data_IF_598461136962
#
_entry.id   IF_598461136962
#
_cell.length_a   1.000
_cell.length_b   1.000
_cell.length_c   1.000
_cell.angle_alpha   90.00
_cell.angle_beta   90.00
_cell.angle_gamma   90.00
#
_symmetry.space_group_name_H-M   'P 1'
#
loop_
_entity.id
_entity.type
_entity.pdbx_description
1 polymer ?
#
# COMPACT_ATOMS: atom_id res chain seq x y z
N UNK A 1 -31.80 12.04 -29.41
CA UNK A 1 -30.45 11.50 -28.95
C UNK A 1 -30.02 11.05 -30.41
N UNK A 2 -29.72 12.09 -31.44
CA UNK A 2 -29.31 12.36 -32.40
C UNK A 2 -27.60 12.98 -32.49
N UNK A 3 -27.14 13.54 -31.18
CA UNK A 3 -25.90 14.46 -31.21
C UNK A 3 -24.77 13.54 -30.36
N UNK A 4 -24.47 11.86 -30.41
CA UNK A 4 -23.70 11.23 -29.51
C UNK A 4 -22.65 10.81 -30.42
N UNK A 5 -23.29 10.56 -31.33
CA UNK A 5 -22.57 10.06 -32.50
C UNK A 5 -21.61 10.46 -33.07
N UNK A 6 -21.51 12.27 -33.18
CA UNK A 6 -20.61 13.09 -34.72
C UNK A 6 -19.62 13.59 -33.07
N UNK A 7 -19.54 13.65 -32.08
CA UNK A 7 -18.81 14.33 -31.07
C UNK A 7 -17.30 13.06 -30.89
N UNK A 8 -17.42 11.57 -31.87
CA UNK A 8 -16.12 11.15 -31.01
C UNK A 8 -15.82 10.96 -32.68
N UNK A 9 -15.92 11.55 -33.55
CA UNK A 9 -14.91 11.65 -35.42
C UNK A 9 -14.11 12.92 -35.08
N UNK A 10 -14.47 13.93 -33.81
CA UNK A 10 -13.34 15.23 -33.90
C UNK A 10 -12.60 15.17 -32.97
N UNK A 11 -12.29 13.90 -32.08
CA UNK A 11 -10.75 13.14 -31.23
C UNK A 11 -11.12 14.15 -29.90
N UNK A 12 -12.26 15.07 -29.45
CA UNK A 12 -12.62 15.46 -28.46
C UNK A 12 -13.37 14.60 -27.75
N UNK A 13 -12.83 14.00 -26.35
CA UNK A 13 -12.94 12.94 -25.97
C UNK A 13 -13.38 13.31 -24.93
N UNK A 14 -14.91 13.77 -24.59
CA UNK A 14 -15.96 13.98 -23.41
C UNK A 14 -15.61 12.91 -22.41
N UNK A 15 -14.69 13.03 -21.66
CA UNK A 15 -15.02 12.66 -19.97
C UNK A 15 -14.70 11.22 -19.75
N UNK A 16 -13.28 10.62 -20.21
CA UNK A 16 -13.03 9.22 -19.95
C UNK A 16 -11.15 9.28 -20.18
N UNK A 17 -10.40 10.71 -20.25
CA UNK A 17 -9.14 10.69 -20.73
C UNK A 17 -8.25 10.37 -19.05
N UNK A 18 -8.87 11.17 -18.65
CA UNK A 18 -8.39 11.60 -17.18
C UNK A 18 -8.20 10.25 -16.07
N UNK A 19 -9.75 9.79 -16.41
CA UNK A 19 -9.35 8.44 -15.21
C UNK A 19 -8.88 7.37 -15.59
N UNK A 20 -8.30 7.35 -16.56
CA UNK A 20 -7.74 6.09 -17.03
C UNK A 20 -6.42 6.24 -16.76
N UNK A 21 -5.50 7.12 -16.98
CA UNK A 21 -4.28 7.98 -16.69
C UNK A 21 -4.17 7.65 -15.19
N UNK A 22 -5.18 7.97 -14.32
CA UNK A 22 -5.05 8.01 -12.84
C UNK A 22 -5.43 6.33 -12.67
N UNK A 23 -5.94 5.63 -12.91
CA UNK A 23 -6.37 4.16 -12.55
C UNK A 23 -4.85 3.11 -12.90
N UNK A 24 -4.43 3.76 -14.31
CA UNK A 24 -2.46 3.00 -14.68
C UNK A 24 -1.76 3.39 -13.15
N UNK A 25 -1.93 4.67 -13.14
CA UNK A 25 -0.48 5.20 -12.37
C UNK A 25 -0.67 4.46 -10.84
N UNK A 26 -2.48 4.28 -10.30
CA UNK A 26 -2.23 3.93 -8.72
C UNK A 26 -1.93 2.48 -9.27
N UNK A 27 -1.98 1.28 -10.16
CA UNK A 27 -1.75 0.20 -10.41
C UNK A 27 0.07 0.31 -10.56
N UNK A 28 0.52 1.28 -10.95
CA UNK A 28 1.70 1.08 -11.16
C UNK A 28 2.29 1.01 -10.03
N UNK A 29 2.00 2.47 -9.15
CA UNK A 29 2.61 2.35 -7.69
C UNK A 29 2.39 1.26 -7.10
N UNK A 30 1.63 0.60 -7.57
CA UNK A 30 1.25 -0.85 -6.32
C UNK A 30 2.10 -2.08 -6.99
N UNK A 31 2.52 -1.89 -8.05
CA UNK A 31 3.14 -3.06 -9.05
C UNK A 31 4.45 -2.93 -8.51
N UNK A 32 4.70 -4.56 -8.84
CA UNK A 32 5.83 -5.31 -8.35
C UNK A 32 7.24 -4.21 -8.92
N UNK A 33 7.22 -4.11 -10.67
CA UNK A 33 7.94 -3.47 -11.53
C UNK A 33 8.46 -2.27 -10.82
N UNK A 34 7.79 -1.23 -10.42
CA UNK A 34 7.77 -0.08 -9.74
C UNK A 34 8.67 -0.26 -8.65
N UNK A 35 8.07 -0.79 -7.75
CA UNK A 35 8.36 -0.97 -6.52
C UNK A 35 9.87 -1.46 -5.66
N UNK A 36 10.12 -2.90 -6.23
CA UNK A 36 11.69 -3.02 -6.64
C UNK A 36 13.03 -1.85 -7.16
N UNK A 37 12.01 -1.34 -8.13
CA UNK A 37 12.84 -0.21 -8.70
C UNK A 37 13.37 1.01 -7.78
N UNK A 38 12.16 1.36 -6.96
CA UNK A 38 11.87 2.08 -5.85
C UNK A 38 12.71 1.79 -4.85
N UNK A 39 12.65 0.80 -4.32
CA UNK A 39 13.37 0.04 -3.13
C UNK A 39 14.96 1.00 -3.57
N UNK A 40 15.12 0.24 -4.26
CA UNK A 40 17.11 -0.02 -5.08
C UNK A 40 17.13 1.46 -5.10
N UNK A 41 16.35 2.10 -5.43
CA UNK A 41 16.67 3.62 -5.39
C UNK A 41 17.10 4.89 -4.51
N UNK A 42 16.39 3.98 -3.44
CA UNK A 42 16.29 4.98 -1.93
C UNK A 42 16.94 4.07 -0.82
N UNK A 43 17.80 3.27 -1.14
CA UNK A 43 18.43 2.21 -0.59
C UNK A 43 17.27 1.53 0.74
N UNK A 44 16.08 1.09 0.18
CA UNK A 44 15.19 0.71 1.25
C UNK A 44 15.42 -0.58 2.04
N UNK A 45 16.26 -1.69 1.41
CA UNK A 45 16.42 -2.99 2.38
C UNK A 45 16.88 -3.16 3.62
N UNK A 46 17.11 -2.30 3.86
CA UNK A 46 17.79 -2.68 5.76
C UNK A 46 16.75 -1.78 6.32
N UNK A 47 16.48 -0.52 5.83
CA UNK A 47 15.31 0.39 6.99
C UNK A 47 14.08 -0.56 7.01
N UNK A 48 13.83 -1.16 5.31
CA UNK A 48 12.26 -1.78 5.45
C UNK A 48 12.06 -3.51 6.39
N UNK A 49 13.46 -4.24 5.82
CA UNK A 49 13.84 -5.90 6.38
C UNK A 49 14.48 -5.69 8.01
N UNK A 50 15.20 -5.21 7.95
CA UNK A 50 16.04 -5.29 9.07
C UNK A 50 15.37 -4.09 10.69
N UNK A 51 14.34 -3.37 10.66
CA UNK A 51 14.77 -2.50 11.12
C UNK A 51 13.43 -2.67 12.51
N UNK A 52 13.47 -2.86 13.41
CA UNK A 52 12.22 -3.54 14.65
C UNK A 52 11.63 -2.28 15.56
N UNK A 53 12.33 -1.01 15.43
CA UNK A 53 12.18 -0.44 16.31
C UNK A 53 12.31 1.36 15.99
N UNK A 54 12.09 2.62 16.87
CA UNK A 54 12.77 3.61 16.45
C UNK A 54 12.71 4.21 17.80
N UNK A 55 13.52 4.76 18.16
CA UNK A 55 14.07 5.56 19.55
C UNK A 55 14.09 6.62 18.85
N UNK A 56 12.91 8.02 19.88
CA UNK A 56 12.49 8.72 19.49
C UNK A 56 13.52 10.16 20.06
N UNK A 57 14.16 9.81 21.24
CA UNK A 57 15.27 10.50 21.77
C UNK A 57 16.69 10.43 20.91
N UNK A 58 17.01 8.86 20.76
CA UNK A 58 18.34 8.84 19.80
C UNK A 58 18.47 9.49 18.46
N UNK A 59 17.04 9.36 17.85
CA UNK A 59 16.95 9.44 16.61
C UNK A 59 17.26 8.03 15.93
N UNK A 60 17.35 6.90 16.25
CA UNK A 60 18.18 5.65 15.71
C UNK A 60 17.19 4.80 15.72
N UNK A 61 17.21 3.91 14.71
CA UNK A 61 16.55 2.44 14.87
C UNK A 61 17.37 1.49 15.28
N UNK A 62 16.05 0.82 16.01
CA UNK A 62 16.56 -0.44 16.50
C UNK A 62 16.49 -1.98 15.73
N UNK A 63 17.47 -2.62 15.35
CA UNK A 63 17.81 -3.36 14.46
C UNK A 63 17.40 -4.56 15.33
N UNK A 64 16.44 -5.48 13.92
CA UNK A 64 16.46 -7.02 14.81
C UNK A 64 17.71 -7.99 14.11
N UNK A 65 18.33 -8.14 15.45
CA UNK A 65 20.01 -8.33 15.66
C UNK A 65 20.04 -9.90 15.35
N UNK A 66 19.23 -10.93 15.54
CA UNK A 66 19.01 -12.04 14.60
C UNK A 66 19.14 -12.21 13.17
N UNK A 67 18.58 -11.30 12.76
CA UNK A 67 18.47 -11.10 11.06
C UNK A 67 19.66 -10.27 10.42
N UNK A 68 20.01 -9.33 11.15
CA UNK A 68 20.86 -8.34 10.74
C UNK A 68 21.86 -7.90 11.81
N UNK A 69 23.20 -7.87 11.35
CA UNK A 69 23.90 -6.87 11.94
C UNK A 69 24.74 -5.55 11.35
N UNK A 70 24.05 -4.54 12.61
CA UNK A 70 24.59 -3.10 11.71
C UNK A 70 25.72 -2.90 12.46
N UNK A 71 26.76 -3.57 13.11
CA UNK A 71 28.18 -3.35 13.65
C UNK A 71 28.84 -3.46 12.23
N UNK A 72 28.37 -4.61 11.49
CA UNK A 72 29.03 -4.98 10.05
C UNK A 72 28.71 -4.94 8.84
N UNK A 73 27.18 -4.17 8.70
CA UNK A 73 26.79 -4.03 7.94
C UNK A 73 25.93 -5.70 6.51
N UNK A 74 25.93 -6.57 7.50
CA UNK A 74 26.13 -7.78 7.27
C UNK A 74 24.52 -8.71 7.60
N UNK A 75 24.22 -9.18 6.50
CA UNK A 75 22.50 -10.11 6.76
C UNK A 75 22.97 -11.54 7.61
N UNK A 76 22.80 -11.49 8.57
CA UNK A 76 22.89 -13.23 9.17
C UNK A 76 21.91 -14.35 8.07
N UNK A 77 22.64 -15.49 8.79
CA UNK A 77 21.80 -16.70 8.25
C UNK A 77 21.32 -17.38 9.28
N UNK A 78 20.36 -18.42 8.80
CA UNK A 78 19.37 -19.16 9.81
C UNK A 78 20.03 -20.48 10.16
N UNK A 79 19.53 -21.28 10.95
CA UNK A 79 19.85 -22.15 11.36
C UNK A 79 19.82 -23.57 10.16
N UNK A 80 19.34 -23.31 8.80
CA UNK A 80 19.28 -24.39 7.86
C UNK A 80 20.48 -23.64 7.15
N UNK A 81 21.17 -22.59 7.23
CA UNK A 81 22.23 -22.04 6.61
C UNK A 81 21.76 -21.07 5.40
N UNK A 82 20.71 -20.66 5.44
CA UNK A 82 19.79 -19.79 3.95
C UNK A 82 20.19 -18.73 5.28
N UNK A 83 20.13 -17.77 4.13
CA UNK A 83 20.63 -15.80 4.74
C UNK A 83 19.51 -14.87 4.54
N UNK A 84 19.38 -14.29 5.81
CA UNK A 84 18.37 -13.41 6.05
C UNK A 84 18.50 -12.37 4.84
N UNK A 85 19.33 -12.27 4.16
CA UNK A 85 19.24 -11.27 2.75
C UNK A 85 17.71 -11.48 2.17
N UNK A 86 16.98 -10.03 2.63
CA UNK A 86 15.47 -10.00 1.45
C UNK A 86 15.62 -10.23 0.15
N UNK A 87 14.62 -11.44 -0.35
CA UNK A 87 15.13 -10.87 -2.25
C UNK A 87 13.58 -9.94 -2.47
N UNK A 88 13.89 -9.21 -3.46
CA UNK A 88 12.99 -8.85 -4.00
C UNK A 88 11.51 -8.92 -4.02
N UNK A 89 11.23 -10.09 -3.80
CA UNK A 89 9.49 -10.54 -3.69
C UNK A 89 9.06 -10.30 -2.31
N UNK A 90 10.26 -10.97 -1.16
CA UNK A 90 10.24 -10.38 0.15
C UNK A 90 9.78 -8.89 0.32
N UNK A 91 10.65 -8.17 0.07
CA UNK A 91 10.52 -6.69 0.17
C UNK A 91 9.14 -5.75 -0.47
N UNK A 92 8.74 -6.64 -1.64
CA UNK A 92 7.23 -6.04 -2.13
C UNK A 92 6.22 -6.79 -1.26
N UNK A 93 6.24 -7.92 -0.94
CA UNK A 93 5.50 -8.43 0.13
C UNK A 93 5.50 -7.78 1.75
N UNK A 94 6.36 -7.87 2.53
CA UNK A 94 6.44 -6.42 3.55
C UNK A 94 5.71 -5.35 3.32
N UNK A 95 6.26 -4.59 1.93
CA UNK A 95 5.83 -3.51 2.01
C UNK A 95 4.65 -3.03 1.64
N UNK A 96 3.96 -3.84 1.00
CA UNK A 96 2.43 -4.00 0.55
C UNK A 96 1.77 -4.58 1.85
N UNK A 97 1.85 -5.22 2.58
CA UNK A 97 1.10 -5.47 3.46
C UNK A 97 0.72 -4.87 4.73
N UNK A 98 2.19 -3.89 5.77
CA UNK A 98 2.45 -3.54 6.24
C UNK A 98 2.90 -1.99 6.21
N UNK A 99 3.26 -1.69 5.21
CA UNK A 99 3.66 -0.64 5.07
C UNK A 99 3.41 0.38 4.13
N UNK A 100 2.94 0.20 2.99
CA UNK A 100 2.27 0.77 1.95
C UNK A 100 0.92 0.52 2.06
N UNK A 101 -0.13 1.65 1.27
CA UNK A 101 -1.44 1.64 0.87
C UNK A 101 -2.06 2.53 0.20
N UNK A 102 -2.23 3.06 -0.97
CA UNK A 102 -3.12 3.55 -1.79
C UNK A 102 -5.03 3.80 -1.93
N UNK A 103 -5.48 4.24 -1.62
CA UNK A 103 -7.16 4.64 -1.54
C UNK A 103 -7.37 6.07 -2.64
N UNK A 104 -8.56 5.33 -2.91
CA UNK A 104 -9.23 6.37 -4.20
C UNK A 104 -10.53 6.98 -3.58
N UNK A 105 -11.03 8.19 -3.11
CA UNK A 105 -12.53 8.62 -2.76
C UNK A 105 -12.84 8.75 -4.03
N UNK A 106 -13.99 7.84 -4.21
CA UNK A 106 -14.78 7.46 -5.75
C UNK A 106 -15.56 8.87 -5.99
N UNK A 107 -15.95 9.74 -4.82
CA UNK A 107 -16.50 10.75 -4.99
C UNK A 107 -15.79 12.02 -5.50
N UNK A 108 -14.67 12.41 -4.87
CA UNK A 108 -13.87 13.51 -5.29
C UNK A 108 -12.47 13.03 -6.33
N UNK A 109 -12.69 11.55 -6.50
CA UNK A 109 -11.05 11.34 -7.58
C UNK A 109 -10.14 11.03 -6.72
N UNK A 110 -9.83 11.72 -5.41
CA UNK A 110 -8.51 11.97 -4.43
C UNK A 110 -7.90 10.77 -4.51
N UNK A 111 -6.35 10.76 -4.48
CA UNK A 111 -6.15 9.25 -4.01
C UNK A 111 -5.19 9.54 -2.92
N UNK A 112 -5.30 8.98 -1.67
CA UNK A 112 -4.37 8.93 -0.55
C UNK A 112 -3.30 8.42 -0.63
N UNK A 113 -2.00 8.39 -0.75
CA UNK A 113 -0.81 7.45 -0.21
C UNK A 113 -0.79 7.39 1.00
N UNK A 114 -0.63 6.25 1.77
CA UNK A 114 -0.06 6.23 3.27
C UNK A 114 0.91 5.60 3.37
N UNK A 115 1.86 5.95 4.17
CA UNK A 115 3.02 5.09 4.36
C UNK A 115 3.30 4.92 6.19
N UNK A 116 3.81 3.81 6.48
CA UNK A 116 3.78 3.33 7.62
C UNK A 116 5.36 3.11 8.04
N UNK A 117 5.97 3.63 8.90
CA UNK A 117 7.45 2.89 9.17
C UNK A 117 7.31 3.22 10.79
N UNK A 118 8.54 2.80 11.23
CA UNK A 118 8.63 3.13 12.60
C UNK A 118 8.93 4.19 12.86
N UNK A 119 10.15 4.70 12.12
CA UNK A 119 10.55 6.40 12.20
C UNK A 119 9.71 6.72 11.55
N UNK A 120 9.08 7.93 12.16
CA UNK A 120 8.18 9.00 11.24
C UNK A 120 8.74 9.89 10.24
N UNK A 121 9.95 10.19 10.68
CA UNK A 121 10.11 11.21 9.56
C UNK A 121 10.88 10.15 7.97
N UNK A 122 11.16 8.35 8.39
CA UNK A 122 11.12 7.81 7.25
C UNK A 122 10.23 8.02 6.35
N UNK A 123 8.85 7.24 6.88
CA UNK A 123 7.40 7.16 6.68
C UNK A 123 7.32 8.62 6.57
N UNK A 124 7.47 9.55 5.99
CA UNK A 124 7.34 11.25 5.65
C UNK A 124 8.28 11.02 3.87
N UNK A 125 9.51 10.94 4.25
CA UNK A 125 10.50 11.05 3.21
C UNK A 125 9.75 9.57 2.10
N UNK A 126 9.38 8.46 2.59
CA UNK A 126 9.03 7.89 1.34
C UNK A 126 7.36 7.86 0.72
N UNK A 127 6.99 8.65 1.36
CA UNK A 127 5.62 8.84 1.01
C UNK A 127 5.94 10.12 0.45
N UNK A 128 6.67 11.04 0.03
CA UNK A 128 6.99 12.17 -0.84
C UNK A 128 7.96 11.55 -1.81
N UNK A 129 8.53 10.62 -1.80
CA UNK A 129 9.52 9.60 -2.71
C UNK A 129 8.96 8.79 -3.67
N UNK A 130 7.76 8.24 -3.13
CA UNK A 130 6.29 7.74 -3.52
C UNK A 130 6.17 8.41 -5.16
N UNK A 131 5.35 9.42 -4.12
CA UNK A 131 5.03 11.11 -5.37
C UNK A 131 5.66 11.20 -6.06
N UNK A 132 6.78 11.69 -6.01
CA UNK A 132 7.61 11.93 -6.85
C UNK A 132 8.03 10.94 -8.26
N UNK A 133 8.51 9.67 -7.87
CA UNK A 133 8.96 8.78 -8.55
C UNK A 133 7.90 8.10 -9.13
N UNK A 134 6.49 8.12 -9.02
CA UNK A 134 5.60 7.67 -9.67
C UNK A 134 5.68 8.70 -10.98
N UNK A 135 5.33 9.97 -10.59
CA UNK A 135 4.82 11.13 -11.42
C UNK A 135 6.43 11.38 -12.57
N UNK A 136 7.48 11.00 -12.14
CA UNK A 136 8.80 10.77 -13.15
C UNK A 136 8.58 9.23 -13.47
N UNK A 137 7.94 8.64 -13.36
CA UNK A 137 8.09 6.90 -13.96
C UNK A 137 6.89 7.44 -15.28
N UNK A 138 5.94 7.81 -14.78
CA UNK A 138 4.81 8.10 -16.00
C UNK A 138 5.20 9.45 -16.70
N UNK A 139 5.45 10.09 -16.36
CA UNK A 139 6.30 11.16 -17.41
C UNK A 139 7.44 10.25 -18.69
N UNK A 140 8.39 9.91 -17.84
CA UNK A 140 9.11 9.38 -18.82
C UNK A 140 8.63 8.27 -19.68
N UNK A 141 7.59 7.57 -19.69
CA UNK A 141 6.91 6.74 -19.99
C UNK A 141 6.23 7.02 -20.87
N UNK A 142 5.60 8.03 -20.91
CA UNK A 142 4.73 8.73 -21.90
C UNK A 142 5.62 10.22 -22.80
N UNK A 143 6.64 10.24 -22.48
CA UNK A 143 7.63 11.10 -23.71
C UNK A 143 8.33 9.88 -24.18
N UNK A 144 9.06 8.59 -23.71
CA UNK A 144 9.61 7.67 -24.32
C UNK A 144 8.40 7.04 -25.03
N UNK A 145 7.06 6.81 -25.18
CA UNK A 145 5.90 6.54 -26.02
C UNK A 145 5.80 7.43 -27.20
N UNK A 146 5.52 8.93 -26.92
CA UNK A 146 5.73 9.57 -27.71
C UNK A 146 6.63 10.00 -28.72
N UNK A 147 8.25 9.98 -28.36
CA UNK A 147 9.25 9.98 -29.08
C UNK A 147 9.28 8.83 -30.17
N UNK A 148 9.04 7.82 -30.00
CA UNK A 148 8.75 6.49 -30.42
C UNK A 148 7.71 6.75 -31.64
N UNK A 149 6.55 7.40 -31.44
CA UNK A 149 5.74 7.29 -32.34
C UNK A 149 5.98 8.70 -33.49
N UNK A 150 6.95 9.68 -33.03
CA UNK A 150 7.43 10.66 -33.81
C UNK A 150 8.27 10.50 -34.42
N UNK A 151 9.01 9.13 -34.18
CA UNK A 151 10.29 8.64 -35.07
C UNK A 151 9.16 7.82 -35.95
N UNK A 152 8.42 7.31 -35.83
CA UNK A 152 7.70 6.42 -36.61
C UNK A 152 7.12 7.32 -38.24
N UNK A 153 6.28 8.35 -37.07
CA UNK A 153 5.38 9.52 -38.43
C UNK A 153 6.36 10.55 -39.45
N UNK A 154 7.65 10.50 -38.67
CA UNK A 154 8.53 11.06 -39.70
C UNK A 154 9.43 10.19 -40.78
N UNK A 155 9.02 9.05 -40.39
CA UNK A 155 9.41 7.83 -41.21
C UNK A 155 8.09 7.59 -42.23
N UNK A 156 7.25 7.81 -41.82
CA UNK A 156 6.46 7.60 -42.99
C UNK A 156 6.18 8.65 -43.65
N UNK A 157 6.07 10.45 -42.96
CA UNK A 157 6.49 11.35 -43.92
C UNK A 157 7.25 11.59 -45.04
N UNK A 158 8.64 10.89 -44.47
CA UNK A 158 9.36 10.76 -45.88
C UNK A 158 9.08 9.48 -46.87
N UNK A 159 8.22 8.53 -46.20
CA UNK A 159 7.89 7.92 -47.63
C UNK A 159 6.82 8.28 -48.55
N UNK A 160 6.32 9.19 -48.49
CA UNK A 160 4.80 10.04 -48.49
C UNK A 160 5.25 11.09 -49.69
N UNK A 161 4.86 10.98 -51.36
CA UNK A 161 4.94 11.91 -52.09
C UNK A 161 3.21 13.00 -51.99
N UNK A 162 2.36 12.50 -51.40
CA UNK A 162 0.80 12.80 -51.53
C UNK A 162 0.55 14.26 -50.33
N UNK A 163 0.74 15.64 -50.94
CA UNK A 163 0.83 16.24 -50.45
C UNK A 163 -0.24 16.44 -48.85
N UNK A 164 -1.15 16.31 -49.08
CA UNK A 164 -2.47 16.25 -48.13
C UNK A 164 -2.35 14.85 -47.01
N UNK A 165 -1.45 13.92 -47.87
CA UNK A 165 -1.25 12.85 -46.58
C UNK A 165 0.14 13.56 -45.65
N UNK A 166 0.94 14.37 -46.30
CA UNK A 166 1.91 15.29 -45.21
C UNK A 166 1.77 15.96 -44.39
N UNK A 167 0.31 16.39 -45.27
CA UNK A 167 -0.23 17.42 -44.08
C UNK A 167 -0.97 16.59 -42.53
N UNK A 168 -1.55 15.38 -42.85
CA UNK A 168 -1.88 15.03 -42.01
C UNK A 168 -0.78 14.43 -40.87
N UNK A 169 0.47 13.66 -41.21
CA UNK A 169 1.18 13.08 -40.65
C UNK A 169 2.30 14.44 -40.23
N UNK A 170 2.15 15.59 -40.25
CA UNK A 170 2.25 17.03 -40.30
C UNK A 170 2.01 17.01 -38.36
N UNK A 171 0.41 17.28 -38.72
CA UNK A 171 -0.77 17.49 -37.52
C UNK A 171 -0.45 16.30 -36.32
N UNK A 172 0.07 15.16 -36.72
CA UNK A 172 0.22 14.05 -35.77
C UNK A 172 1.19 14.04 -34.98
N UNK A 173 2.43 14.46 -35.52
CA UNK A 173 3.69 14.94 -35.35
C UNK A 173 3.75 16.23 -34.46
N UNK A 174 2.81 17.23 -34.60
CA UNK A 174 2.57 18.43 -33.79
C UNK A 174 1.90 18.18 -32.33
N UNK A 175 1.11 16.98 -32.53
CA UNK A 175 0.36 16.42 -31.16
C UNK A 175 1.04 15.77 -30.48
N UNK A 176 2.01 14.76 -30.92
CA UNK A 176 2.91 13.98 -30.29
C UNK A 176 4.02 15.27 -29.99
N UNK A 177 4.70 15.75 -30.23
CA UNK A 177 5.69 16.70 -29.65
C UNK A 177 4.78 17.90 -28.69
N UNK A 178 3.50 17.68 -28.96
CA UNK A 178 2.99 18.82 -27.83
C UNK A 178 3.10 18.22 -26.50
N UNK A 179 2.81 16.62 -26.39
CA UNK A 179 2.83 15.39 -25.68
C UNK A 179 3.51 15.67 -24.56
N UNK A 180 5.35 15.40 -25.66
CA UNK A 180 6.76 15.93 -24.99
C UNK A 180 6.90 16.76 -24.53
N UNK A 181 6.37 17.85 -24.70
CA UNK A 181 6.47 19.44 -24.45
C UNK A 181 5.65 19.59 -22.76
N UNK A 182 3.92 18.89 -23.35
CA UNK A 182 3.68 19.07 -21.33
C UNK A 182 4.35 18.34 -20.50
N UNK A 183 4.25 17.24 -20.68
CA UNK A 183 5.20 16.25 -20.00
C UNK A 183 6.16 16.65 -19.24
N UNK A 184 7.28 17.24 -20.53
CA UNK A 184 8.68 17.89 -19.58
C UNK A 184 8.54 19.19 -19.26
N UNK A 185 7.18 19.95 -19.42
CA UNK A 185 7.22 21.33 -18.08
C UNK A 185 6.37 20.96 -17.28
N UNK A 186 6.25 19.69 -17.07
CA UNK A 186 5.61 19.60 -15.03
C UNK A 186 5.99 18.79 -14.46
N UNK A 187 6.57 18.97 -13.51
CA UNK A 187 7.18 18.17 -12.55
C UNK A 187 6.16 16.50 -11.85
N UNK A 188 4.95 17.56 -11.55
CA UNK A 188 3.69 16.86 -11.11
C UNK A 188 2.54 16.11 -12.52
N UNK A 189 3.51 15.48 -13.06
CA UNK A 189 2.54 15.06 -14.55
C UNK A 189 1.29 14.24 -14.37
N UNK A 190 1.36 13.26 -13.24
CA UNK A 190 0.19 12.53 -13.25
C UNK A 190 -0.88 12.54 -11.79
N UNK A 191 0.26 13.25 -10.97
CA UNK A 191 -0.62 13.46 -9.48
C UNK A 191 -0.06 14.44 -9.02
N UNK A 192 -0.88 15.64 -8.85
CA UNK A 192 -0.22 17.16 -8.62
C UNK A 192 -1.05 17.08 -6.38
N UNK A 193 0.37 17.30 -5.81
CA UNK A 193 0.20 16.86 -4.32
C UNK A 193 -1.03 18.16 -3.79
N UNK A 194 -1.61 17.69 -3.25
CA UNK A 194 -2.96 18.66 -2.34
C UNK A 194 -2.66 18.93 -1.57
N UNK A 195 -1.96 17.55 -0.84
CA UNK A 195 -1.77 17.56 0.83
C UNK A 195 -0.62 17.08 1.06
N UNK A 196 0.87 17.75 1.56
CA UNK A 196 2.05 17.40 1.09
C UNK A 196 2.08 16.36 2.41
N UNK A 197 3.10 15.25 2.35
CA UNK A 197 3.40 14.03 3.62
C UNK A 197 3.84 15.50 4.77
N UNK A 198 3.21 14.86 6.10
CA UNK A 198 4.23 15.47 6.78
C UNK A 198 4.54 14.08 7.89
N UNK A 199 5.37 15.02 9.04
CA UNK A 199 6.04 14.07 9.87
C UNK A 199 4.54 13.33 10.81
N UNK A 200 4.28 12.28 11.28
CA UNK A 200 2.98 11.81 12.19
C UNK A 200 3.45 12.79 13.55
N UNK A 201 2.91 12.95 14.26
CA UNK A 201 2.75 13.36 15.60
C UNK A 201 2.08 12.54 16.82
N UNK A 202 1.13 12.01 15.98
CA UNK A 202 0.79 10.66 16.87
C UNK A 202 1.05 9.47 16.17
N UNK A 203 1.05 8.17 17.32
CA UNK A 203 1.18 7.02 16.13
C UNK A 203 0.03 6.10 16.02
N UNK A 204 0.16 5.82 14.85
CA UNK A 204 -0.74 5.19 13.90
C UNK A 204 -1.14 3.44 14.47
N UNK A 205 -0.78 2.82 15.08
CA UNK A 205 -1.00 1.84 15.21
C UNK A 205 0.03 1.31 16.66
N UNK A 206 0.07 0.32 17.33
CA UNK A 206 -1.26 -0.28 17.82
C UNK A 206 -2.52 0.52 18.86
N UNK A 207 -3.34 0.82 18.44
CA UNK A 207 -4.57 1.05 19.14
C UNK A 207 -4.68 0.95 20.53
N UNK A 208 -4.12 1.01 21.47
CA UNK A 208 -4.10 0.11 22.79
C UNK A 208 -5.25 0.57 23.69
N UNK A 209 -5.42 1.63 23.65
CA UNK A 209 -6.96 1.41 24.21
C UNK A 209 -7.92 0.40 24.06
N UNK A 210 -8.09 0.80 22.23
CA UNK A 210 -9.25 -0.53 21.84
C UNK A 210 -8.83 -2.03 21.74
N UNK A 211 -7.30 -2.25 22.26
CA UNK A 211 -7.22 -3.63 22.49
C UNK A 211 -7.66 -3.65 23.94
N UNK A 212 -7.69 -2.79 25.01
CA UNK A 212 -7.57 -2.71 26.30
C UNK A 212 -9.62 -3.63 26.25
N UNK A 213 -9.88 -2.58 25.63
CA UNK A 213 -11.93 -2.55 25.64
C UNK A 213 -12.19 -4.14 25.01
N UNK A 214 -11.67 -4.36 24.02
CA UNK A 214 -12.20 -5.89 23.24
C UNK A 214 -11.38 -6.93 23.86
N UNK A 215 -10.42 -6.93 24.61
CA UNK A 215 -9.72 -7.59 25.51
C UNK A 215 -10.62 -8.15 27.05
N UNK A 216 -11.28 -6.79 27.40
CA UNK A 216 -11.96 -6.74 28.61
C UNK A 216 -13.38 -7.20 28.23
N UNK A 217 -14.01 -6.71 27.56
CA UNK A 217 -15.39 -7.68 27.16
C UNK A 217 -15.39 -9.24 26.67
N UNK A 218 -14.09 -9.75 25.70
CA UNK A 218 -14.07 -10.81 25.48
C UNK A 218 -13.90 -12.10 27.02
N UNK A 219 -13.04 -10.97 27.73
CA UNK A 219 -12.47 -11.75 28.86
C UNK A 219 -14.03 -11.69 30.10
N UNK A 220 -14.55 -10.71 29.74
CA UNK A 220 -15.92 -10.81 31.09
C UNK A 220 -17.03 -12.14 30.04
N UNK A 221 -17.31 -11.97 28.80
CA UNK A 221 -17.92 -13.02 28.33
C UNK A 221 -17.56 -14.45 28.50
N UNK A 222 -15.88 -14.75 28.76
CA UNK A 222 -15.68 -15.91 29.13
C UNK A 222 -15.86 -16.11 30.57
N UNK A 223 -15.47 -15.59 31.38
CA UNK A 223 -16.12 -15.46 32.82
C UNK A 223 -17.11 -15.71 33.30
N UNK A 224 -18.16 -15.01 32.57
CA UNK A 224 -19.76 -15.24 32.44
C UNK A 224 -19.76 -16.98 32.19
N UNK A 225 -19.49 -17.70 30.87
CA UNK A 225 -19.69 -18.49 30.60
C UNK A 225 -18.82 -19.89 31.26
N UNK A 226 -17.53 -19.38 31.90
CA UNK A 226 -17.29 -20.73 33.12
C UNK A 226 -18.03 -20.85 34.39
N UNK A 227 -18.37 -19.66 34.71
CA UNK A 227 -19.25 -19.61 35.49
C UNK A 227 -20.89 -20.61 35.62
N UNK A 228 -21.42 -20.34 34.14
CA UNK A 228 -22.75 -21.29 33.44
C UNK A 228 -22.49 -22.38 33.78
N UNK A 229 -21.13 -22.96 33.03
CA UNK A 229 -20.49 -24.47 33.15
C UNK A 229 -20.44 -24.83 34.27
N UNK A 230 -19.80 -23.97 35.43
CA UNK A 230 -19.16 -24.40 36.50
C UNK A 230 -20.83 -25.02 37.81
N UNK A 231 -21.58 -23.85 37.33
CA UNK A 231 -22.74 -23.84 37.87
C UNK A 231 -24.07 -25.63 37.65
N UNK A 232 -23.95 -25.26 35.85
CA UNK A 232 -24.87 -26.58 35.64
C UNK A 232 -23.83 -27.82 35.68
N UNK A 233 -22.76 -27.93 35.95
CA UNK A 233 -21.96 -29.05 36.64
C UNK A 233 -22.23 -29.58 37.86
N UNK A 234 -22.33 -28.28 38.72
CA UNK A 234 -22.37 -28.38 39.95
C UNK A 234 -24.07 -29.08 40.47
N UNK A 235 -25.01 -28.01 39.48
CA UNK A 235 -26.36 -28.48 39.70
C UNK A 235 -27.02 -30.05 39.02
N UNK A 236 -26.13 -30.72 38.75
CA UNK A 236 -26.27 -32.12 38.48
C UNK A 236 -25.71 -33.27 39.36
N UNK A 237 -25.08 -32.69 40.49
CA UNK A 237 -24.34 -33.52 42.31
C UNK A 237 -24.90 -32.80 43.20
N UNK A 238 -26.62 -33.31 43.26
CA UNK A 238 -27.64 -32.72 44.23
C UNK A 238 -27.27 -34.55 45.12
N UNK A 239 -27.67 -34.78 46.29
CA UNK A 239 -26.92 -35.96 46.95
C UNK A 239 -28.98 -35.98 47.62
N UNK A 240 -28.98 -37.41 47.51
CA UNK A 240 -30.26 -37.50 48.00
C UNK A 240 -30.41 -37.19 49.71
N UNK A 241 -31.78 -36.91 49.98
CA UNK A 241 -31.54 -36.29 51.86
C UNK A 241 -32.48 -37.76 52.20
N UNK A 242 -31.68 -38.52 53.08
CA UNK A 242 -32.18 -39.04 54.06
C UNK A 242 -32.53 -38.37 55.48
N UNK A 243 -33.80 -38.59 55.75
CA UNK A 243 -34.05 -38.77 57.18
C UNK A 243 -35.94 -38.89 57.38
N UNK A 244 -36.20 -39.44 57.86
CA UNK A 244 -36.49 -39.56 59.54
C UNK A 244 -38.01 -40.70 59.61
N UNK A 245 -37.34 -41.34 61.00
CA UNK A 245 -38.62 -41.97 61.26
C UNK A 245 -37.86 -42.93 62.57
N UNK A 246 -37.79 -42.91 63.54
CA UNK A 246 -37.71 -43.17 65.16
C UNK A 246 -37.58 -44.51 65.30
N UNK A 247 -36.86 -45.29 66.30
CA UNK A 247 -37.16 -46.52 66.82
C UNK A 247 -38.09 -46.70 67.89
N UNK A 248 -38.29 -47.75 67.97
CA UNK A 248 -39.24 -48.69 69.20
C UNK A 248 -38.71 -50.36 69.23
N UNK A 249 -38.45 -50.23 70.49
CA UNK A 249 -38.14 -51.61 71.17
C UNK A 249 -39.07 -52.49 71.69
N UNK A 250 -38.89 -54.01 71.57
CA UNK A 250 -39.43 -55.39 72.04
C UNK A 250 -40.01 -56.10 71.12
N UNK A 251 -39.79 -57.35 71.27
CA UNK A 251 -39.57 -58.41 72.63
C UNK A 251 -39.28 -59.54 71.97
N UNK A 252 -39.13 -60.71 73.11
CA UNK A 252 -38.50 -62.11 73.42
C UNK A 252 -38.04 -62.67 72.19
#
# INVERSE_FOLDING_TARGET
SQFGGLASLAGINLGGGGSNQTIIAKEVLQSRAFLTKFFHRHDMEIPLMAVEGWNKKSEEWTYDRDKYNPDKGEWLFDSDGETYKPTDWDMVEAFREDHFSVSEAKDTGMITVSVKHYSPVMAQQWAEKLVQDINEHMRKQDVEEAEARIAYLEQKLDETNIAGMQQVFYQLIENETRTVMLANAQKEYVFKTVDPAVVAEEKAEPKRALICVIATLLGGMLGVFIVFIRAFIRSGRAPSPESSGTPSPAAE
#
